data_IF_750665110362
#
_entry.id   IF_750665110362
#
_cell.length_a   1.000
_cell.length_b   1.000
_cell.length_c   1.000
_cell.angle_alpha   90.00
_cell.angle_beta   90.00
_cell.angle_gamma   90.00
#
_symmetry.space_group_name_H-M   'P 1'
#
loop_
_entity.id
_entity.type
_entity.pdbx_description
1 polymer ?
#
# COMPACT_ATOMS: atom_id res chain seq x y z
N UNK A 1 3.51 -4.57 -1.13
CA UNK A 1 4.62 -3.51 -2.37
C UNK A 1 4.96 -2.25 -1.83
N UNK A 2 5.83 -1.83 -2.02
CA UNK A 2 5.92 -0.62 -1.17
C UNK A 2 6.44 0.28 -2.52
N UNK A 3 6.25 1.54 -2.49
CA UNK A 3 6.29 2.73 -3.30
C UNK A 3 6.90 3.53 -2.34
N UNK A 4 8.23 4.47 -2.43
CA UNK A 4 8.94 4.79 -1.44
C UNK A 4 10.00 5.79 -2.42
N UNK A 5 10.34 6.63 -2.28
CA UNK A 5 11.73 7.52 -2.53
C UNK A 5 13.06 7.63 -1.21
N UNK A 6 12.58 8.48 -0.11
CA UNK A 6 13.20 8.35 1.41
C UNK A 6 13.47 7.37 1.91
N UNK A 7 12.46 6.30 1.79
CA UNK A 7 12.29 4.77 2.59
C UNK A 7 11.52 5.21 3.30
N UNK A 8 10.58 6.19 4.19
CA UNK A 8 9.64 6.36 5.16
C UNK A 8 8.49 5.28 5.02
N UNK A 9 8.07 4.84 3.45
CA UNK A 9 7.52 3.83 3.46
C UNK A 9 7.76 2.56 3.47
N UNK A 10 8.87 2.07 3.39
CA UNK A 10 9.82 0.91 3.50
C UNK A 10 9.56 0.50 5.00
N UNK A 11 10.32 1.37 6.10
CA UNK A 11 10.15 1.35 7.06
C UNK A 11 8.44 0.81 7.75
N UNK A 12 7.75 1.20 7.34
CA UNK A 12 6.66 1.06 7.77
C UNK A 12 6.34 -0.39 7.19
N UNK A 13 6.18 -0.26 6.18
CA UNK A 13 6.14 -1.96 5.76
C UNK A 13 7.51 -3.27 5.96
N UNK A 14 8.24 -2.86 6.47
CA UNK A 14 9.08 -3.66 7.05
C UNK A 14 8.69 -3.80 8.81
N UNK A 15 7.90 -2.93 9.31
CA UNK A 15 7.59 -3.13 10.55
C UNK A 15 5.93 -4.13 10.80
N UNK A 16 5.52 -3.52 9.71
CA UNK A 16 4.27 -4.80 10.05
C UNK A 16 4.48 -6.11 9.08
N UNK A 17 5.28 -6.49 8.51
CA UNK A 17 6.26 -7.52 7.75
C UNK A 17 6.39 -8.56 9.27
N UNK A 18 7.21 -7.79 10.27
CA UNK A 18 8.16 -7.85 11.32
C UNK A 18 6.70 -8.79 11.89
N UNK A 19 6.13 -7.52 12.63
CA UNK A 19 4.64 -8.14 12.96
C UNK A 19 3.90 -9.44 12.95
N UNK A 20 3.19 -9.37 11.58
CA UNK A 20 2.65 -10.78 10.86
C UNK A 20 3.64 -11.75 11.01
N UNK A 21 5.14 -11.97 10.55
CA UNK A 21 5.78 -12.91 10.47
C UNK A 21 6.17 -13.13 12.02
N UNK A 22 5.79 -12.89 13.23
CA UNK A 22 5.92 -12.98 14.60
C UNK A 22 4.49 -13.31 14.79
N UNK A 23 3.33 -13.37 14.19
CA UNK A 23 2.62 -13.91 14.30
C UNK A 23 1.95 -15.15 13.61
N UNK A 24 3.32 -15.80 12.71
CA UNK A 24 2.91 -16.91 11.80
C UNK A 24 2.59 -16.79 10.81
N UNK A 25 2.48 -15.29 10.21
CA UNK A 25 1.86 -15.25 8.91
C UNK A 25 3.35 -15.29 8.31
N UNK A 26 3.07 -15.81 6.53
CA UNK A 26 4.39 -15.22 5.60
C UNK A 26 4.16 -14.48 4.72
N UNK A 27 5.01 -13.46 5.25
CA UNK A 27 5.61 -12.32 4.97
C UNK A 27 6.55 -11.80 3.65
N UNK A 28 6.62 -11.61 2.55
CA UNK A 28 7.31 -11.41 1.55
C UNK A 28 7.16 -9.57 1.16
N UNK A 29 8.22 -9.23 1.06
CA UNK A 29 7.91 -7.37 0.73
C UNK A 29 8.28 -7.33 -0.40
N UNK A 30 8.06 -6.53 -1.88
CA UNK A 30 7.89 -6.33 -2.71
C UNK A 30 8.53 -4.75 -2.77
N UNK A 31 9.82 -4.01 -3.30
CA UNK A 31 10.09 -2.65 -3.32
C UNK A 31 10.43 -2.29 -5.12
N UNK A 32 10.36 -3.40 -5.67
CA UNK A 32 9.77 -3.13 -7.72
C UNK A 32 9.38 -4.23 -8.01
N UNK A 33 8.25 -4.80 -8.14
CA UNK A 33 7.17 -5.55 -8.19
C UNK A 33 6.98 -5.61 -9.52
N UNK A 34 7.05 -6.46 -10.29
CA UNK A 34 6.23 -6.14 -11.54
C UNK A 34 4.30 -7.14 -11.19
N UNK A 35 3.74 -6.74 -11.94
CA UNK A 35 2.20 -7.27 -11.68
C UNK A 35 2.38 -8.61 -11.81
N UNK A 36 3.25 -9.26 -12.86
CA UNK A 36 3.06 -10.74 -12.62
C UNK A 36 4.13 -11.46 -11.18
N UNK A 37 4.88 -10.89 -10.18
CA UNK A 37 5.16 -11.42 -9.35
C UNK A 37 4.15 -11.21 -8.13
N UNK A 38 3.05 -11.00 -8.29
CA UNK A 38 1.90 -10.84 -7.44
C UNK A 38 0.93 -11.91 -6.84
N UNK A 39 1.08 -13.20 -6.30
CA UNK A 39 0.39 -14.01 -5.97
C UNK A 39 -1.25 -13.31 -5.61
N UNK A 40 -2.14 -13.66 -6.62
CA UNK A 40 -3.58 -13.32 -6.05
C UNK A 40 -4.09 -14.19 -5.05
N UNK A 41 -3.78 -15.67 -5.00
CA UNK A 41 -4.00 -15.85 -3.52
C UNK A 41 -4.42 -15.42 -2.05
N UNK A 42 -3.35 -14.21 -2.03
CA UNK A 42 -2.36 -13.84 -1.00
C UNK A 42 -3.50 -12.74 -0.96
N UNK A 43 -3.45 -12.16 0.81
CA UNK A 43 -3.30 -10.54 0.87
C UNK A 43 -2.61 -9.57 0.30
N UNK A 44 -2.58 -8.65 -0.75
CA UNK A 44 -1.77 -7.72 -1.17
C UNK A 44 -1.64 -6.50 -0.10
N UNK A 45 -1.09 -6.50 1.01
CA UNK A 45 -0.88 -4.82 1.47
C UNK A 45 -0.02 -3.85 0.80
N UNK A 46 -0.26 -2.74 0.61
CA UNK A 46 0.39 -1.73 -0.24
C UNK A 46 0.68 -0.94 0.77
N UNK A 47 1.92 -0.17 1.24
CA UNK A 47 2.40 0.63 1.06
C UNK A 47 2.89 2.09 0.64
N UNK A 48 2.63 2.95 0.19
CA UNK A 48 3.37 3.99 -0.76
C UNK A 48 2.80 5.38 -0.42
N UNK A 49 4.10 6.12 -0.43
CA UNK A 49 4.23 7.34 -0.35
C UNK A 49 3.87 8.59 -1.84
N UNK A 50 3.55 9.42 -1.32
CA UNK A 50 3.15 10.33 -2.65
C UNK A 50 4.56 11.32 -2.85
N UNK A 51 4.84 11.66 -4.01
CA UNK A 51 5.93 12.23 -5.27
C UNK A 51 5.04 13.20 -5.72
N UNK A 52 6.11 13.87 -5.94
CA UNK A 52 5.36 15.42 -6.96
C UNK A 52 4.19 15.97 -6.54
N UNK A 53 3.31 15.54 -8.03
CA UNK A 53 1.79 16.36 -7.97
C UNK A 53 0.67 15.24 -7.15
N UNK A 54 1.18 14.60 -6.70
CA UNK A 54 0.08 13.18 -6.58
C UNK A 54 0.86 11.84 -6.98
N UNK A 55 1.59 11.52 -7.47
CA UNK A 55 2.35 10.68 -8.40
C UNK A 55 3.03 9.51 -7.73
N UNK A 56 2.22 8.54 -8.14
CA UNK A 56 2.85 6.99 -7.60
C UNK A 56 4.57 6.95 -7.41
N UNK A 57 5.17 6.58 -6.78
CA UNK A 57 6.64 6.58 -6.43
C UNK A 57 7.55 5.50 -7.96
N UNK A 58 8.44 6.00 -7.93
CA UNK A 58 8.96 5.22 -9.63
C UNK A 58 9.27 3.47 -9.10
N UNK A 59 9.64 3.31 -8.03
CA UNK A 59 9.58 2.12 -7.98
C UNK A 59 7.96 1.09 -7.65
N UNK A 60 7.09 1.84 -7.74
CA UNK A 60 5.43 1.53 -7.59
C UNK A 60 5.25 1.49 -9.13
N UNK A 61 5.95 2.21 -10.11
CA UNK A 61 4.65 2.40 -11.10
C UNK A 61 4.99 1.24 -12.42
N UNK A 62 5.38 0.45 -12.43
CA UNK A 62 5.17 -0.61 -13.00
C UNK A 62 4.35 -1.28 -12.47
N UNK A 63 4.40 -1.61 -11.31
CA UNK A 63 3.01 -2.04 -10.83
C UNK A 63 1.43 -1.33 -11.15
N UNK A 64 1.79 -0.59 -11.24
CA UNK A 64 0.48 0.22 -11.68
C UNK A 64 -0.10 0.38 -13.06
N UNK A 65 1.01 1.34 -13.50
CA UNK A 65 1.06 1.41 -15.02
C UNK A 65 0.72 -0.42 -15.55
N UNK A 66 0.81 -1.61 -15.59
CA UNK A 66 0.38 -2.74 -15.93
C UNK A 66 -1.46 -2.58 -15.80
N UNK A 67 -1.87 -2.12 -14.02
CA UNK A 67 -2.83 -2.44 -14.04
C UNK A 67 -3.78 -1.22 -14.43
N UNK A 68 -3.10 -0.69 -15.13
CA UNK A 68 -4.18 0.35 -15.98
C UNK A 68 -4.02 0.18 -17.46
N UNK A 69 -3.19 -0.44 -17.80
CA UNK A 69 -2.94 -0.60 -19.37
C UNK A 69 -3.60 -2.15 -18.99
N UNK A 70 -3.50 -3.46 -18.92
CA UNK A 70 -3.53 -4.32 -18.66
C UNK A 70 -5.29 -4.49 -18.31
N UNK A 71 -5.83 -3.85 -17.18
CA UNK A 71 -7.02 -3.41 -16.89
C UNK A 71 -7.85 -5.81 -16.52
N UNK A 72 -7.14 -6.16 -15.71
CA UNK A 72 -7.10 -7.18 -15.46
C UNK A 72 -8.35 -7.33 -14.37
N UNK A 73 -9.09 -8.07 -14.58
CA UNK A 73 -10.50 -8.35 -13.43
C UNK A 73 -9.57 -9.14 -12.13
N UNK A 74 -10.08 -8.37 -11.35
CA UNK A 74 -9.52 -8.60 -9.91
C UNK A 74 -10.55 -9.62 -8.61
N UNK A 75 -11.36 -9.00 -9.00
CA UNK A 75 -12.34 -10.14 -8.28
C UNK A 75 -11.78 -11.49 -7.61
N UNK A 76 -11.70 -11.40 -6.05
CA UNK A 76 -10.97 -12.31 -5.41
C UNK A 76 -9.86 -12.47 -5.21
N UNK A 77 -9.11 -10.96 -5.80
CA UNK A 77 -8.19 -10.41 -4.81
C UNK A 77 -8.17 -9.44 -3.93
N UNK A 78 -7.36 -10.13 -2.39
CA UNK A 78 -7.67 -9.12 -1.49
C UNK A 78 -6.70 -8.07 -0.74
N UNK A 79 -7.07 -6.64 -0.69
CA UNK A 79 -5.79 -6.17 -0.52
C UNK A 79 -6.44 -4.89 0.73
N UNK A 80 -5.29 -4.28 1.19
CA UNK A 80 -5.07 -3.49 2.28
C UNK A 80 -3.98 -2.19 1.80
N UNK A 81 -4.20 -0.95 1.69
CA UNK A 81 -3.55 0.26 1.57
C UNK A 81 -3.31 1.35 2.47
N UNK A 82 -1.93 1.22 2.53
CA UNK A 82 -1.49 2.56 3.15
C UNK A 82 -1.09 3.88 2.21
N UNK A 83 -1.87 4.70 2.58
CA UNK A 83 -1.27 5.77 1.72
C UNK A 83 -0.71 7.05 2.64
N UNK A 84 0.58 7.24 2.12
CA UNK A 84 1.29 8.40 2.88
C UNK A 84 1.21 9.51 2.55
N UNK A 85 1.41 10.55 2.92
CA UNK A 85 1.48 11.95 2.23
C UNK A 85 2.07 13.06 2.96
N UNK A 86 1.79 14.14 2.89
CA UNK A 86 1.83 15.35 3.82
C UNK A 86 0.64 16.56 3.05
N UNK A 87 -0.07 16.53 4.32
CA UNK A 87 -1.35 17.73 4.05
C UNK A 87 -0.94 19.20 3.72
N UNK A 88 0.18 19.84 4.01
CA UNK A 88 0.92 20.93 3.24
C UNK A 88 0.93 20.77 1.98
N UNK A 89 0.79 19.75 0.76
CA UNK A 89 1.08 19.78 -0.39
C UNK A 89 -0.87 19.53 -1.42
N UNK A 90 -1.19 20.04 -2.39
CA UNK A 90 -2.59 19.85 -2.92
C UNK A 90 -2.95 18.28 -3.03
N UNK A 91 -1.97 17.97 -3.61
CA UNK A 91 -2.19 16.38 -3.73
C UNK A 91 -2.09 15.07 -2.53
N UNK A 92 -2.32 15.47 -1.14
CA UNK A 92 -2.11 14.93 0.03
C UNK A 92 -2.76 13.34 -0.33
N UNK A 93 -1.74 12.36 -0.30
CA UNK A 93 -1.88 11.17 -0.17
C UNK A 93 -2.49 10.70 -1.89
N UNK A 94 -2.46 11.10 -3.03
CA UNK A 94 -2.36 11.49 -3.60
C UNK A 94 -2.17 10.06 -5.03
N UNK A 95 -1.54 9.58 -4.83
CA UNK A 95 -1.00 8.13 -5.32
C UNK A 95 -1.17 6.98 -4.39
N UNK A 96 -1.62 7.18 -2.98
CA UNK A 96 -2.52 6.43 -2.71
C UNK A 96 -4.16 5.86 -2.79
N UNK A 97 -4.30 7.18 -2.93
CA UNK A 97 -5.71 7.60 -3.32
C UNK A 97 -6.04 6.81 -4.62
N UNK A 98 -5.24 7.33 -5.67
CA UNK A 98 -5.30 7.11 -6.90
C UNK A 98 -5.19 5.04 -7.46
N UNK A 99 -4.52 4.82 -6.81
CA UNK A 99 -4.37 3.04 -6.58
C UNK A 99 -5.56 2.96 -5.79
N UNK A 100 -5.98 3.00 -4.93
CA UNK A 100 -6.95 2.34 -4.58
C UNK A 100 -8.05 2.39 -5.34
N UNK A 101 -8.41 3.93 -5.69
CA UNK A 101 -9.43 3.82 -6.71
C UNK A 101 -9.39 2.71 -8.06
N UNK A 102 -8.39 2.57 -8.77
CA UNK A 102 -7.95 1.48 -9.31
C UNK A 102 -7.99 0.37 -9.13
N UNK A 103 -7.73 -0.48 -8.08
CA UNK A 103 -7.91 -1.50 -7.79
C UNK A 103 -9.48 -1.09 -7.28
N UNK A 104 -10.08 -1.20 -6.77
CA UNK A 104 -11.66 -0.65 -6.65
C UNK A 104 -12.28 -0.82 -8.50
N UNK A 105 -12.02 -0.28 -8.93
CA UNK A 105 -12.21 -0.20 -10.18
C UNK A 105 -11.87 -1.44 -11.20
N UNK A 106 -10.98 -2.33 -10.76
CA UNK A 106 -10.53 -3.55 -11.30
C UNK A 106 -11.73 -4.54 -10.43
N UNK A 107 -12.35 -4.20 -9.77
CA UNK A 107 -13.03 -5.09 -8.88
C UNK A 107 -12.19 -5.90 -7.47
N UNK A 108 -11.19 -5.56 -7.30
CA UNK A 108 -10.31 -5.77 -6.21
C UNK A 108 -10.93 -5.80 -5.23
N UNK A 109 -10.90 -6.71 -3.83
CA UNK A 109 -11.72 -6.10 -2.44
C UNK A 109 -10.95 -5.92 -1.27
N UNK A 110 -10.98 -4.43 -0.93
CA UNK A 110 -10.11 -3.86 -0.28
C UNK A 110 -10.86 -4.92 1.50
N UNK A 111 -9.52 -5.42 1.96
CA UNK A 111 -10.23 -5.44 3.70
C UNK A 111 -11.21 -4.50 4.57
N UNK A 112 -10.38 -3.07 4.40
CA UNK A 112 -10.69 -2.10 5.10
C UNK A 112 -10.38 -0.98 4.13
N UNK A 113 -11.13 -0.25 4.81
CA UNK A 113 -10.69 1.17 4.79
C UNK A 113 -9.63 1.96 4.43
N UNK A 114 -8.67 2.37 3.33
CA UNK A 114 -7.45 2.66 2.92
C UNK A 114 -6.88 3.41 4.60
N UNK A 115 -5.56 3.54 5.04
CA UNK A 115 -5.50 4.42 6.32
C UNK A 115 -4.25 5.56 5.45
N UNK A 116 -4.76 7.00 5.89
CA UNK A 116 -4.00 8.01 5.20
C UNK A 116 -2.91 8.27 6.42
N UNK A 117 -1.54 8.87 6.36
CA UNK A 117 -0.56 8.99 7.39
C UNK A 117 0.21 10.77 6.74
N UNK A 118 -0.16 11.46 7.44
CA UNK A 118 -0.13 12.85 7.26
C UNK A 118 1.46 12.69 7.98
N UNK A 119 2.18 12.82 7.10
CA UNK A 119 3.59 13.87 7.75
C UNK A 119 3.39 14.57 8.45
N UNK A 120 2.81 15.66 8.56
CA UNK A 120 2.68 16.77 9.42
C UNK A 120 2.38 16.60 10.45
N UNK A 121 1.68 15.42 11.08
CA UNK A 121 0.77 15.07 12.37
C UNK A 121 1.66 14.29 13.32
N UNK A 122 2.03 13.15 12.07
CA UNK A 122 2.50 11.42 12.68
C UNK A 122 4.04 11.82 12.67
N UNK A 123 4.35 11.96 13.64
CA UNK A 123 6.67 11.72 14.16
C UNK A 123 6.61 10.11 13.51
N UNK A 124 5.79 8.99 14.25
CA UNK A 124 6.35 7.65 14.07
C UNK A 124 5.00 6.97 13.02
N UNK A 125 5.26 6.96 12.15
CA UNK A 125 4.11 6.14 10.80
C UNK A 125 4.00 4.81 11.08
N UNK A 126 5.15 4.34 11.27
CA UNK A 126 4.63 2.67 11.55
C UNK A 126 4.26 2.75 13.13
N UNK A 127 4.37 3.42 14.22
CA UNK A 127 3.70 3.38 15.04
C UNK A 127 1.96 3.12 14.57
N UNK A 128 1.58 4.70 13.86
CA UNK A 128 0.36 4.60 13.18
C UNK A 128 -0.34 3.36 12.32
N UNK A 129 0.51 2.74 11.36
CA UNK A 129 0.13 1.81 11.00
C UNK A 129 0.17 0.58 11.23
N UNK A 130 0.60 -0.26 12.46
CA UNK A 130 0.61 -1.29 13.59
C UNK A 130 -0.80 -0.91 14.13
N UNK A 131 -1.02 -0.02 14.41
CA UNK A 131 -2.24 0.18 15.08
C UNK A 131 -3.85 0.01 14.08
N UNK A 132 -3.54 0.53 13.18
CA UNK A 132 -3.71 0.18 11.83
C UNK A 132 -4.53 -1.56 11.60
N UNK A 133 -3.21 -1.84 11.81
CA UNK A 133 -3.22 -3.62 10.99
C UNK A 133 -3.73 -3.84 11.89
N UNK A 134 -3.80 -3.67 13.20
CA UNK A 134 -4.38 -4.47 14.89
C UNK A 134 -5.96 -4.35 14.62
N UNK A 135 -6.43 -3.35 14.09
CA UNK A 135 -7.92 -3.39 13.83
C UNK A 135 -8.61 -4.07 12.58
N UNK A 136 -7.91 -4.61 11.84
CA UNK A 136 -8.42 -6.05 10.91
C UNK A 136 -7.54 -6.91 10.50
N UNK A 137 -6.49 -7.01 11.76
CA UNK A 137 -5.72 -8.22 11.40
C UNK A 137 -6.34 -9.41 11.74
N UNK A 138 -7.26 -9.57 11.95
CA UNK A 138 -7.99 -11.30 12.21
C UNK A 138 -8.68 -11.15 11.15
N UNK A 139 -8.75 -10.34 9.64
CA UNK A 139 -9.49 -11.28 8.28
C UNK A 139 -8.27 -11.53 7.81
N UNK A 140 -7.28 -11.80 8.16
CA UNK A 140 -6.32 -12.48 7.31
C UNK A 140 -6.53 -13.56 7.48
#
# INVERSE_FOLDING_TARGET
LVGTVYGSAMLVAETLCDHLQADGHVCQIFDDAALTDIDASRVLLIVTATTGQGDIPPNLQSFASALADRAPYMKGWRYALIAMGDSSYEHFCGAGRSLDALLQELAAEPLVVHLEIDATVEDEPEVAALAWLKTWENRL
#
